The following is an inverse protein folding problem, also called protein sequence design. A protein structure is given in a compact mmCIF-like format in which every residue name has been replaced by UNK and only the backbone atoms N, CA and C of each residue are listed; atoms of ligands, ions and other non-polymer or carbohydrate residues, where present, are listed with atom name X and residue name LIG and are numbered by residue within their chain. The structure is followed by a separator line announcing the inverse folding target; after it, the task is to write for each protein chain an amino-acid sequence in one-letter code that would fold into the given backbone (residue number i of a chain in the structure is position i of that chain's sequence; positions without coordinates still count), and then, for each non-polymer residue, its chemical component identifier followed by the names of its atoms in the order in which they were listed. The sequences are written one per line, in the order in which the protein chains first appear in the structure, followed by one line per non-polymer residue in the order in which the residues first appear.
data_IF_950669944078
#
_entry.id   IF_950669944078
#
_cell.length_a   1.000
_cell.length_b   1.000
_cell.length_c   1.000
_cell.angle_alpha   90.00
_cell.angle_beta   90.00
_cell.angle_gamma   90.00
#
_symmetry.space_group_name_H-M   'P 1'
#
loop_
_entity.id
_entity.type
_entity.pdbx_description
1 polymer ?
#
# COMPACT_ATOMS: atom_id res chain seq x y z
N UNK A 1 14.27 -0.16 -2.66
CA UNK A 1 13.01 -0.53 -2.95
C UNK A 1 11.38 0.28 -3.11
N UNK A 2 10.31 -0.55 -3.50
CA UNK A 2 8.97 0.23 -3.86
C UNK A 2 7.95 -0.43 -2.97
N UNK A 3 7.06 0.32 -1.97
CA UNK A 3 6.67 -0.34 -1.26
C UNK A 3 5.10 -0.38 -1.15
N UNK A 4 4.39 -0.58 -1.31
CA UNK A 4 2.60 -0.27 -1.05
C UNK A 4 2.04 -1.08 0.07
N UNK A 5 1.49 -0.03 0.88
CA UNK A 5 0.69 -0.41 2.43
C UNK A 5 -0.63 -0.40 1.50
N UNK A 6 -1.97 -1.33 1.82
CA UNK A 6 -2.96 -0.63 1.88
C UNK A 6 -3.68 -1.08 3.02
N UNK A 7 -4.45 0.43 3.37
CA UNK A 7 -5.51 -0.08 4.67
C UNK A 7 -6.86 0.37 4.50
N UNK A 8 -7.79 -0.63 5.57
CA UNK A 8 -8.80 -0.28 5.21
C UNK A 8 -9.98 0.99 4.69
N UNK A 9 -9.72 2.22 5.59
CA UNK A 9 -10.05 3.42 5.82
C UNK A 9 -9.17 4.50 5.84
N UNK A 10 -9.29 5.54 5.33
CA UNK A 10 -8.65 7.11 5.46
C UNK A 10 -7.98 7.10 6.90
N UNK A 11 -8.93 6.84 8.27
CA UNK A 11 -8.17 7.15 9.68
C UNK A 11 -6.82 6.17 9.69
N UNK A 12 -7.31 5.12 9.25
CA UNK A 12 -5.91 4.07 9.49
C UNK A 12 -4.97 4.52 8.24
N UNK A 13 -5.00 4.97 7.53
CA UNK A 13 -3.92 5.68 6.46
C UNK A 13 -3.22 6.68 7.20
N UNK A 14 -4.00 7.54 7.92
CA UNK A 14 -3.84 8.77 8.51
C UNK A 14 -2.79 8.21 9.71
N UNK A 15 -3.20 7.80 10.40
CA UNK A 15 -2.52 7.10 11.71
C UNK A 15 -1.29 6.52 11.62
N UNK A 16 -1.28 5.49 10.40
CA UNK A 16 0.39 4.78 10.07
C UNK A 16 0.93 5.43 9.72
N UNK A 17 0.62 7.04 8.81
CA UNK A 17 1.54 8.14 7.97
C UNK A 17 2.01 8.54 9.03
N UNK A 18 1.36 8.96 10.17
CA UNK A 18 2.11 9.63 11.97
C UNK A 18 3.35 9.10 12.82
N UNK A 19 3.01 7.54 12.36
CA UNK A 19 3.72 6.76 13.19
C UNK A 19 4.88 6.39 12.21
N UNK A 20 5.18 6.60 11.14
CA UNK A 20 6.04 5.92 10.06
C UNK A 20 7.02 7.19 9.87
N UNK A 21 6.18 8.55 10.05
CA UNK A 21 6.74 10.01 10.36
C UNK A 21 7.94 10.27 12.17
N UNK A 22 6.96 10.08 12.55
CA UNK A 22 7.35 10.41 13.91
C UNK A 22 8.22 9.14 14.13
N UNK A 23 8.33 8.06 13.85
CA UNK A 23 9.06 6.97 14.62
C UNK A 23 10.00 6.29 13.78
N UNK A 24 9.81 6.05 12.16
CA UNK A 24 11.01 5.61 11.22
C UNK A 24 11.34 6.67 10.39
N UNK A 25 10.85 7.82 10.54
CA UNK A 25 11.67 9.05 9.62
C UNK A 25 11.25 9.12 8.33
N UNK A 26 10.22 8.54 7.89
CA UNK A 26 9.91 8.70 6.68
C UNK A 26 9.23 9.98 6.13
N UNK A 27 9.97 10.02 5.20
CA UNK A 27 9.03 11.59 4.65
C UNK A 27 8.05 12.12 3.66
N UNK A 28 7.05 12.27 4.15
CA UNK A 28 6.14 12.49 3.16
C UNK A 28 6.50 13.96 1.67
N UNK A 29 6.11 13.24 0.60
CA UNK A 29 6.61 13.99 -0.42
C UNK A 29 5.06 14.43 -1.15
N UNK A 30 4.15 13.76 -1.15
CA UNK A 30 2.80 14.59 -1.84
C UNK A 30 1.72 13.62 -1.84
N UNK A 31 0.71 13.60 -2.67
CA UNK A 31 -0.25 12.83 -3.01
C UNK A 31 0.77 11.74 -4.11
N UNK A 32 0.22 10.39 -4.01
CA UNK A 32 0.57 9.72 -5.11
C UNK A 32 -0.06 9.38 -6.08
N UNK A 33 0.27 9.15 -7.23
CA UNK A 33 -0.53 8.26 -8.37
C UNK A 33 -0.92 7.34 -8.59
N UNK A 34 -0.99 6.45 -7.81
CA UNK A 34 -1.72 5.19 -7.58
C UNK A 34 -2.45 5.09 -6.55
N UNK A 35 -3.96 4.75 -7.15
CA UNK A 35 -5.30 4.71 -5.98
C UNK A 35 -4.70 3.38 -6.29
N UNK A 36 -5.47 2.51 -5.29
CA UNK A 36 -6.13 1.28 -4.40
C UNK A 36 -7.49 0.78 -5.70
N UNK A 37 -8.23 2.22 -4.87
CA UNK A 37 -9.46 2.32 -5.95
C UNK A 37 -9.40 3.62 -6.49
N UNK A 38 -10.48 3.85 -7.42
CA UNK A 38 -10.91 5.02 -8.27
C UNK A 38 -10.74 6.23 -6.94
N UNK A 39 -9.73 7.21 -6.98
CA UNK A 39 -10.17 8.71 -6.47
C UNK A 39 -9.37 8.55 -4.81
N UNK A 40 -9.31 6.92 -4.46
CA UNK A 40 -9.01 6.64 -2.63
C UNK A 40 -8.02 7.60 -2.05
N UNK A 41 -8.23 8.04 -0.85
CA UNK A 41 -6.59 8.47 -0.15
C UNK A 41 -5.49 8.01 -0.58
N UNK A 42 -4.55 9.06 -1.26
CA UNK A 42 -2.95 7.81 -1.45
C UNK A 42 -1.87 9.19 -1.17
N UNK A 43 -0.70 8.31 -0.08
CA UNK A 43 0.24 9.66 -0.40
C UNK A 43 1.48 8.53 -0.42
N UNK A 44 2.30 9.73 -0.87
CA UNK A 44 3.81 9.11 -1.30
C UNK A 44 4.99 9.18 -0.01
N UNK A 45 5.43 8.58 0.26
CA UNK A 45 6.60 9.09 1.01
C UNK A 45 8.01 8.13 0.47
N UNK A 46 9.02 9.09 1.30
CA UNK A 46 10.94 8.53 1.07
C UNK A 46 11.72 8.71 2.12
N UNK A 47 12.36 7.26 2.46
CA UNK A 47 13.28 7.40 3.38
C UNK A 47 14.79 6.33 2.78
N UNK A 48 15.74 7.00 2.68
CA UNK A 48 16.97 6.58 2.33
C UNK A 48 17.19 5.83 1.07
N UNK A 49 16.51 6.50 0.23
CA UNK A 49 16.43 5.84 -1.42
C UNK A 49 14.89 4.84 -1.69
N UNK A 50 14.66 4.35 -0.59
CA UNK A 50 13.25 3.64 -0.24
C UNK A 50 11.71 4.65 -0.98
N UNK A 51 10.91 3.41 -1.58
CA UNK A 51 9.68 4.69 -1.44
C UNK A 51 9.08 3.68 -0.94
N UNK A 52 7.64 4.82 -0.58
CA UNK A 52 6.28 3.91 -0.16
C UNK A 52 4.91 4.48 -0.48
N UNK A 53 3.90 4.21 -0.85
CA UNK A 53 2.83 4.72 -1.14
C UNK A 53 1.92 3.93 0.17
N UNK A 54 1.30 4.77 0.34
CA UNK A 54 0.05 4.16 1.39
C UNK A 54 -1.41 5.09 0.80
N UNK A 55 -1.52 3.63 0.21
CA UNK A 55 -3.17 4.17 -0.04
C UNK A 55 -4.21 3.24 0.35
N UNK A 56 -5.43 4.13 0.95
CA UNK A 56 -6.65 3.40 1.22
C UNK A 56 -7.62 2.55 0.16
N UNK A 57 -8.57 1.66 0.73
CA UNK A 57 -9.01 0.86 0.16
C UNK A 57 -10.41 1.42 0.06
N UNK A 58 -11.50 1.84 0.91
CA UNK A 58 -12.38 2.08 1.35
C UNK A 58 -13.32 1.24 1.59
N UNK A 59 -12.93 0.40 2.81
CA UNK A 59 -13.39 -0.95 3.42
C UNK A 59 -12.52 -2.33 3.31
N UNK A 60 -13.01 -2.89 3.34
CA UNK A 60 -12.31 -4.24 3.70
C UNK A 60 -12.79 -5.25 2.23
N UNK A 61 -13.89 -4.73 1.78
CA UNK A 61 -14.04 -5.09 0.34
C UNK A 61 -13.36 -4.77 -1.01
N UNK A 62 -12.63 -3.64 -0.75
CA UNK A 62 -11.55 -3.23 -1.59
C UNK A 62 -10.32 -3.35 -2.11
N UNK A 63 -9.98 -4.26 -0.64
CA UNK A 63 -8.17 -4.54 -0.55
C UNK A 63 -8.25 -4.97 -1.91
N UNK A 64 -9.09 -6.74 -2.00
CA UNK A 64 -9.13 -7.04 -3.38
C UNK A 64 -8.47 -6.38 -4.91
N UNK A 65 -9.75 -5.44 -4.62
CA UNK A 65 -9.64 -4.39 -5.75
C UNK A 65 -8.34 -3.66 -5.82
N UNK A 66 -7.96 -3.14 -4.73
CA UNK A 66 -6.09 -2.43 -4.54
C UNK A 66 -5.44 -3.57 -4.40
N UNK A 67 -5.67 -4.45 -4.09
CA UNK A 67 -4.47 -5.67 -4.64
C UNK A 67 -4.23 -5.99 -6.14
N UNK A 68 -5.52 -6.25 -6.80
CA UNK A 68 -5.78 -6.68 -8.12
C UNK A 68 -4.97 -5.39 -9.31
N UNK A 69 -5.15 -4.07 -8.52
CA UNK A 69 -4.64 -2.98 -9.42
C UNK A 69 -3.38 -2.79 -8.89
N UNK A 70 -2.89 -3.27 -8.06
CA UNK A 70 -1.32 -3.37 -7.97
C UNK A 70 -0.74 -4.35 -8.61
N UNK A 71 -1.20 -5.70 -8.76
CA UNK A 71 -0.51 -6.98 -9.35
C UNK A 71 -0.64 -6.36 -11.24
N UNK A 72 -1.19 -5.66 -11.21
CA UNK A 72 -1.85 -5.47 -12.62
C UNK A 72 -0.51 -4.64 -12.90
N UNK A 73 -0.17 -3.18 -12.13
CA UNK A 73 0.45 -2.41 -12.53
C UNK A 73 1.63 -2.55 -12.52
N UNK A 74 2.20 -3.86 -12.02
CA UNK A 74 3.56 -4.89 -11.58
C UNK A 74 4.18 -5.47 -12.75
N UNK A 75 2.95 -5.80 -13.29
CA UNK A 75 3.26 -6.93 -14.64
C UNK A 75 3.00 -5.75 -15.95
N UNK A 76 2.32 -4.55 -15.87
CA UNK A 76 2.73 -3.58 -16.83
C UNK A 76 4.27 -2.61 -16.66
N UNK A 77 4.08 -2.92 -15.90
CA UNK A 77 5.67 -1.91 -15.48
C UNK A 77 6.82 -2.01 -16.63
N UNK A 78 7.60 -1.32 -17.41
CA UNK A 78 7.93 -1.67 -18.36
C UNK A 78 9.36 -2.48 -17.76
N UNK A 79 10.46 -3.05 -18.17
CA UNK A 79 11.67 -3.36 -17.87
C UNK A 79 12.06 -1.99 -17.08
N UNK A 80 13.27 -2.30 -16.20
CA UNK A 80 13.70 -1.19 -15.60
C UNK A 80 12.98 0.03 -14.87
N UNK A 81 12.02 -0.22 -14.89
CA UNK A 81 11.12 1.31 -14.78
C UNK A 81 11.35 1.11 -12.96
N UNK A 82 11.80 1.92 -11.86
CA UNK A 82 11.95 1.86 -10.93
C UNK A 82 10.69 2.09 -10.09
N UNK A 83 10.00 2.88 -10.79
CA UNK A 83 8.83 4.25 -10.46
C UNK A 83 7.59 3.14 -10.16
N UNK A 84 7.21 2.20 -10.89
CA UNK A 84 5.98 1.66 -10.96
C UNK A 84 5.80 0.40 -10.67
N UNK A 85 7.24 0.13 -10.26
CA UNK A 85 6.94 -1.58 -9.72
C UNK A 85 6.93 -1.84 -8.20
N UNK A 86 5.82 -2.67 -7.53
CA UNK A 86 5.55 -2.59 -6.29
C UNK A 86 6.73 -3.77 -5.93
N UNK A 87 7.83 -3.76 -4.80
CA UNK A 87 8.65 -5.36 -4.55
C UNK A 87 8.09 -5.65 -3.59
N UNK A 88 7.10 -4.88 -2.28
CA UNK A 88 6.72 -5.19 -1.48
C UNK A 88 5.04 -4.68 -1.12
N UNK A 89 4.44 -5.58 -1.13
CA UNK A 89 3.02 -5.28 -0.62
C UNK A 89 2.22 -5.45 0.68
N UNK A 90 1.80 -4.65 1.38
CA UNK A 90 1.52 -5.28 2.86
C UNK A 90 0.12 -4.36 3.07
N UNK A 91 -0.88 -5.42 3.41
CA UNK A 91 -2.15 -4.90 3.71
C UNK A 91 -1.88 -4.68 5.51
N UNK A 92 -2.66 -3.80 5.74
CA UNK A 92 -2.89 -3.60 7.29
C UNK A 92 -4.59 -2.88 7.19
N UNK A 93 -5.25 -4.39 8.26
CA UNK A 93 -6.35 -4.18 8.00
C UNK A 93 -7.29 -4.43 9.57
N UNK A 94 -8.01 -4.20 9.96
CA UNK A 94 -8.55 -3.50 11.30
C UNK A 94 -8.76 -5.39 11.83
N UNK A 95 -8.26 -5.58 13.13
CA UNK A 95 -8.21 -6.73 14.00
C UNK A 95 -9.66 -7.54 14.33
N UNK A 96 -10.77 -6.82 13.77
CA UNK A 96 -11.94 -7.74 14.12
C UNK A 96 -12.43 -8.79 12.73
N UNK A 97 -11.10 -9.17 11.74
CA UNK A 97 -10.94 -10.21 10.87
C UNK A 97 -9.93 -10.74 10.93
N UNK A 98 -9.20 -11.03 12.54
CA UNK A 98 -7.75 -11.26 12.30
C UNK A 98 -7.85 -12.47 10.85
N UNK A 99 -8.71 -13.93 10.92
CA UNK A 99 -8.40 -14.95 10.33
C UNK A 99 -7.96 -14.40 8.64
N UNK A 100 -9.43 -13.46 7.97
CA UNK A 100 -9.69 -13.06 6.89
C UNK A 100 -8.08 -12.82 6.70
N UNK A 101 -7.63 -11.74 7.41
CA UNK A 101 -6.58 -10.73 7.28
C UNK A 101 -4.89 -11.61 6.80
N UNK A 102 -5.01 -12.80 8.10
CA UNK A 102 -3.63 -13.71 7.91
C UNK A 102 -4.04 -14.55 6.59
N UNK A 103 -5.51 -14.68 5.92
CA UNK A 103 -5.24 -15.66 5.02
C UNK A 103 -4.71 -14.74 3.65
N UNK A 104 -5.43 -13.28 3.94
CA UNK A 104 -5.07 -12.05 3.21
C UNK A 104 -3.68 -11.74 2.70
N UNK A 105 -2.76 -11.82 3.68
CA UNK A 105 -1.36 -11.69 3.76
C UNK A 105 -0.24 -13.33 2.94
N UNK A 106 -0.83 -13.84 3.79
CA UNK A 106 -0.41 -15.16 3.53
C UNK A 106 -0.65 -15.39 1.91
N UNK A 107 -1.75 -14.69 0.98
CA UNK A 107 -2.00 -14.76 -0.67
C UNK A 107 -0.61 -14.06 -0.79
N UNK A 108 -0.87 -12.92 -0.54
CA UNK A 108 0.47 -12.11 -1.28
C UNK A 108 1.33 -12.78 -0.68
N UNK A 109 2.41 -13.56 -0.07
CA UNK A 109 3.16 -14.02 0.74
C UNK A 109 3.75 -15.01 -0.45
N UNK A 110 2.74 -15.55 -0.98
CA UNK A 110 2.81 -17.06 -2.13
C UNK A 110 2.46 -16.18 -3.62
N UNK A 111 2.18 -14.76 -3.57
CA UNK A 111 2.36 -14.32 -4.98
C UNK A 111 3.10 -13.48 -5.42
N UNK A 112 3.86 -13.20 -4.70
CA UNK A 112 5.36 -12.02 -4.63
C UNK A 112 6.35 -12.72 -3.59
#
# INVERSE_FOLDING_TARGET
MNSLILCEGKTDCILLQYYLERVHAWSRKGKSTFHAVDKAWSNYFEKAGNTLIISETRGCSGISEGLLTAINRNKNAAPGSKDEFFDKIIIFTDNDEIDTSDNMINEIKIKF
#
